data_IF_565367906003
#
_entry.id   IF_565367906003
#
_cell.length_a   1.000
_cell.length_b   1.000
_cell.length_c   1.000
_cell.angle_alpha   90.00
_cell.angle_beta   90.00
_cell.angle_gamma   90.00
#
_symmetry.space_group_name_H-M   'P 1'
#
loop_
_entity.id
_entity.type
_entity.pdbx_description
1 polymer ?
#
# COMPACT_ATOMS: atom_id res chain seq x y z
N UNK A 1 -0.07 18.79 6.68
CA UNK A 1 -1.56 19.75 6.76
C UNK A 1 -1.20 20.98 5.52
N UNK A 2 -1.94 21.30 4.99
CA UNK A 2 -1.93 22.32 3.74
C UNK A 2 -2.34 24.08 4.61
N UNK A 3 -1.23 24.49 3.99
CA UNK A 3 -1.42 26.37 4.13
C UNK A 3 -2.50 26.33 3.27
N UNK A 4 -3.66 26.65 3.74
CA UNK A 4 -4.29 26.73 2.75
C UNK A 4 -6.14 27.86 3.42
N UNK A 5 -5.51 28.98 3.18
CA UNK A 5 -6.30 30.03 3.61
C UNK A 5 -5.59 31.81 4.02
N UNK A 6 -4.67 31.46 4.64
CA UNK A 6 -3.31 32.79 4.33
C UNK A 6 -3.63 33.85 3.47
N UNK A 7 -4.49 35.25 3.37
CA UNK A 7 -3.95 35.78 2.86
C UNK A 7 -2.73 36.31 3.18
N UNK A 8 -1.75 37.07 2.08
CA UNK A 8 -0.78 37.12 1.38
C UNK A 8 -0.19 38.39 2.68
N UNK A 9 0.49 37.76 4.08
CA UNK A 9 0.54 38.62 5.75
C UNK A 9 0.10 38.10 6.91
N UNK A 10 -1.19 37.17 6.55
CA UNK A 10 -1.45 36.55 7.57
C UNK A 10 -0.46 34.98 8.38
N UNK A 11 0.16 35.22 9.50
CA UNK A 11 1.16 34.27 10.16
C UNK A 11 -0.17 33.19 11.37
N UNK A 12 -0.77 33.79 11.40
CA UNK A 12 -2.18 32.90 12.34
C UNK A 12 -2.11 31.61 11.58
N UNK A 13 -1.96 30.71 12.20
CA UNK A 13 -2.66 29.46 12.08
C UNK A 13 -4.16 29.45 11.87
N UNK A 14 -4.53 28.55 10.61
CA UNK A 14 -5.77 28.05 10.50
C UNK A 14 -6.20 27.59 11.87
N UNK A 15 -7.85 28.33 12.65
CA UNK A 15 -7.88 27.87 13.94
C UNK A 15 -8.58 26.60 13.93
N UNK A 16 -9.30 25.77 12.34
CA UNK A 16 -10.02 24.92 12.57
C UNK A 16 -9.16 23.64 11.81
N UNK A 17 -8.69 22.76 12.49
CA UNK A 17 -8.12 21.03 12.18
C UNK A 17 -9.34 20.46 11.65
N UNK A 18 -8.59 19.26 10.20
CA UNK A 18 -9.65 18.79 9.70
C UNK A 18 -9.81 17.28 10.44
N UNK A 19 -9.16 17.16 11.58
CA UNK A 19 -9.06 16.07 12.14
C UNK A 19 -10.65 16.59 13.48
N UNK A 20 -11.28 15.72 13.46
CA UNK A 20 -12.65 15.76 14.06
C UNK A 20 -12.63 14.93 15.41
N UNK A 21 -12.72 15.61 16.49
CA UNK A 21 -12.26 14.98 18.02
C UNK A 21 -13.44 14.67 18.40
N UNK A 22 -14.48 14.57 18.19
CA UNK A 22 -15.74 13.42 18.12
C UNK A 22 -15.83 12.55 17.73
N UNK A 23 -15.89 12.51 16.24
CA UNK A 23 -16.17 11.61 15.21
C UNK A 23 -14.57 10.81 15.48
N UNK A 24 -13.60 11.34 15.70
CA UNK A 24 -12.10 10.74 15.86
C UNK A 24 -11.44 10.02 14.18
N UNK A 25 -12.15 11.16 13.43
CA UNK A 25 -11.42 10.91 11.87
C UNK A 25 -11.36 12.29 10.99
N UNK A 26 -10.49 12.27 9.96
CA UNK A 26 -10.47 13.33 9.42
C UNK A 26 -11.42 13.45 7.95
N UNK A 27 -11.87 14.47 8.02
CA UNK A 27 -13.05 15.26 7.43
C UNK A 27 -12.87 16.46 6.32
N UNK A 28 -13.15 16.61 5.19
CA UNK A 28 -12.88 17.57 4.20
C UNK A 28 -13.53 18.49 5.02
N UNK A 29 -13.06 19.88 4.44
CA UNK A 29 -14.04 21.21 4.44
C UNK A 29 -13.91 22.59 3.41
N UNK A 30 -15.03 22.58 3.03
CA UNK A 30 -16.12 23.64 2.37
C UNK A 30 -15.80 24.82 2.87
N UNK A 31 -14.60 26.15 2.10
CA UNK A 31 -14.32 27.22 1.78
C UNK A 31 -15.53 28.05 1.18
N UNK A 32 -16.60 28.71 1.45
CA UNK A 32 -17.54 29.80 1.27
C UNK A 32 -17.82 31.61 1.47
N UNK A 33 -16.82 32.63 0.79
CA UNK A 33 -16.84 33.84 1.42
C UNK A 33 -15.83 33.64 2.46
N UNK A 34 -16.55 33.97 3.79
CA UNK A 34 -15.96 33.96 5.16
C UNK A 34 -16.05 33.14 5.99
N UNK A 35 -17.31 31.85 5.77
CA UNK A 35 -17.34 30.11 6.06
C UNK A 35 -16.58 29.69 5.92
N UNK A 36 -16.33 28.76 6.72
CA UNK A 36 -15.69 27.42 6.99
C UNK A 36 -16.44 26.09 7.48
N UNK A 37 -16.90 25.62 6.87
CA UNK A 37 -17.83 23.87 7.71
C UNK A 37 -16.94 22.85 7.05
N UNK A 38 -16.97 21.71 7.65
CA UNK A 38 -16.69 20.58 7.76
C UNK A 38 -17.86 19.84 7.24
N UNK A 39 -17.27 19.04 6.57
CA UNK A 39 -18.12 18.47 6.05
C UNK A 39 -17.96 16.59 6.58
N UNK A 40 -18.84 16.65 6.90
CA UNK A 40 -18.23 14.57 7.71
C UNK A 40 -18.92 13.50 6.88
N UNK A 41 -18.07 13.12 6.09
CA UNK A 41 -18.31 12.48 4.90
C UNK A 41 -17.12 11.50 4.93
N UNK A 42 -17.21 10.50 5.62
CA UNK A 42 -16.23 9.18 5.61
C UNK A 42 -16.16 8.71 4.53
N UNK A 43 -15.42 9.51 3.77
CA UNK A 43 -14.55 8.94 2.40
C UNK A 43 -13.02 8.54 2.90
N UNK A 44 -12.93 8.02 2.13
CA UNK A 44 -11.40 7.42 1.41
C UNK A 44 -10.02 8.60 1.95
N UNK A 45 -10.45 9.82 1.50
CA UNK A 45 -9.82 11.05 1.88
C UNK A 45 -9.45 11.18 3.54
N UNK A 46 -10.32 10.43 4.15
CA UNK A 46 -9.77 10.50 5.73
C UNK A 46 -9.01 9.90 6.09
N UNK A 47 -8.65 9.10 4.81
CA UNK A 47 -7.54 7.91 5.26
C UNK A 47 -6.34 8.47 4.75
N UNK A 48 -6.45 9.17 3.43
CA UNK A 48 -4.96 9.44 3.13
C UNK A 48 -4.06 10.07 4.00
N UNK A 49 -3.97 10.91 5.01
CA UNK A 49 -3.11 11.17 6.32
C UNK A 49 -2.31 10.33 6.40
N UNK A 50 -2.89 8.71 6.71
CA UNK A 50 -1.81 7.71 6.70
C UNK A 50 -0.33 7.61 6.00
N UNK A 51 -1.13 8.18 4.19
CA UNK A 51 0.43 7.82 3.26
C UNK A 51 1.92 8.65 3.43
N UNK A 52 1.36 9.63 4.17
CA UNK A 52 2.27 10.80 4.84
C UNK A 52 2.83 10.20 6.27
N UNK A 53 3.63 8.89 6.03
CA UNK A 53 4.41 8.25 6.68
C UNK A 53 5.87 7.69 6.28
N UNK A 54 7.27 7.93 7.05
CA UNK A 54 8.32 7.60 6.42
C UNK A 54 8.88 7.08 7.88
N UNK A 55 9.44 6.03 7.58
CA UNK A 55 10.56 5.15 8.71
C UNK A 55 11.46 5.52 8.21
N UNK A 56 12.39 5.86 9.34
CA UNK A 56 13.74 6.41 9.03
C UNK A 56 15.34 5.08 9.94
N UNK A 57 15.93 4.47 8.82
CA UNK A 57 16.73 3.55 9.80
C UNK A 57 17.76 4.33 10.38
N UNK A 58 18.27 4.33 11.77
CA UNK A 58 19.62 4.87 12.56
C UNK A 58 21.21 4.91 11.32
N UNK A 59 20.97 3.66 10.82
CA UNK A 59 22.39 3.32 9.54
C UNK A 59 21.98 4.30 8.66
N UNK A 60 20.56 5.09 8.08
CA UNK A 60 20.28 5.86 7.02
C UNK A 60 20.63 7.06 7.25
N UNK A 61 20.16 7.46 8.77
CA UNK A 61 20.65 8.85 8.95
C UNK A 61 22.12 8.83 9.63
N UNK A 62 22.85 7.97 10.09
CA UNK A 62 24.21 7.99 10.35
C UNK A 62 25.46 7.79 9.40
N UNK A 63 24.55 7.93 7.67
CA UNK A 63 25.39 7.99 5.97
C UNK A 63 25.07 9.58 5.90
N UNK A 64 23.95 10.25 6.35
CA UNK A 64 23.67 11.70 6.22
C UNK A 64 24.06 12.39 7.40
N UNK A 65 25.32 13.16 7.99
CA UNK A 65 25.62 13.65 9.36
C UNK A 65 24.53 14.78 9.38
N UNK A 66 24.83 15.54 8.26
CA UNK A 66 24.23 16.98 8.14
C UNK A 66 22.66 16.95 7.94
N UNK A 67 22.53 15.74 7.58
CA UNK A 67 20.69 15.48 7.75
C UNK A 67 20.13 15.76 9.15
N UNK A 68 20.82 14.61 9.42
CA UNK A 68 20.96 14.05 11.32
C UNK A 68 21.24 15.42 11.50
N UNK A 69 21.82 16.04 12.05
CA UNK A 69 22.16 17.53 12.71
C UNK A 69 20.90 18.56 12.57
N UNK A 70 19.79 18.63 11.46
CA UNK A 70 19.04 19.58 11.16
C UNK A 70 17.86 18.62 11.79
N UNK A 71 17.71 17.09 11.88
CA UNK A 71 16.59 17.09 12.04
C UNK A 71 16.75 16.75 13.58
N UNK A 72 17.14 16.53 14.41
CA UNK A 72 17.72 16.95 15.81
C UNK A 72 17.33 18.23 16.38
N UNK A 73 18.46 18.91 15.64
CA UNK A 73 18.29 20.58 15.81
C UNK A 73 16.43 20.71 16.11
N UNK A 74 15.69 20.62 14.81
CA UNK A 74 14.56 20.89 14.79
C UNK A 74 13.46 20.04 16.05
N UNK A 75 13.73 18.56 15.98
CA UNK A 75 12.89 18.15 17.29
C UNK A 75 13.58 19.08 18.71
N UNK A 76 14.45 19.31 18.71
CA UNK A 76 14.79 19.95 19.83
C UNK A 76 14.33 21.56 19.84
N UNK A 77 14.12 21.94 19.01
CA UNK A 77 14.09 23.78 19.06
C UNK A 77 12.62 23.60 18.94
N UNK A 78 11.69 23.03 17.84
CA UNK A 78 10.42 23.19 16.98
C UNK A 78 9.29 22.09 17.54
N UNK A 79 9.41 21.59 18.64
CA UNK A 79 8.84 20.55 19.89
C UNK A 79 7.42 20.84 19.62
N UNK A 80 7.07 21.86 19.96
CA UNK A 80 5.16 22.28 19.13
C UNK A 80 4.94 22.00 18.27
N UNK A 81 5.82 22.20 16.74
CA UNK A 81 5.31 21.93 15.59
C UNK A 81 5.67 19.99 15.59
N UNK A 82 7.11 19.37 16.06
CA UNK A 82 7.13 18.16 15.97
C UNK A 82 6.02 17.04 16.78
N UNK A 83 5.73 17.60 17.80
CA UNK A 83 4.76 17.18 18.48
C UNK A 83 2.92 17.12 17.91
N UNK A 84 2.85 18.35 17.54
CA UNK A 84 1.56 18.12 16.47
C UNK A 84 1.15 17.53 15.69
N UNK A 85 2.17 17.20 14.77
CA UNK A 85 2.46 17.18 13.50
C UNK A 85 3.46 15.95 12.94
N UNK A 86 3.78 14.96 13.30
CA UNK A 86 5.02 14.31 13.73
C UNK A 86 5.29 13.27 14.35
N UNK A 87 4.80 11.83 14.53
CA UNK A 87 4.80 11.54 15.10
C UNK A 87 5.70 10.35 15.81
N UNK A 88 5.98 10.56 17.12
CA UNK A 88 7.73 10.67 17.83
C UNK A 88 8.46 10.61 17.49
N UNK A 89 8.93 11.88 17.47
CA UNK A 89 10.68 12.23 17.33
C UNK A 89 11.53 12.26 18.37
N UNK A 90 10.63 12.34 19.61
CA UNK A 90 11.28 12.03 20.66
C UNK A 90 11.67 10.68 21.02
N UNK A 91 10.77 9.94 20.60
CA UNK A 91 10.75 8.10 21.50
C UNK A 91 11.54 7.19 20.24
N UNK A 92 12.07 6.26 20.27
CA UNK A 92 12.58 5.74 19.19
C UNK A 92 11.47 4.51 19.14
N UNK A 93 11.39 3.84 17.86
CA UNK A 93 10.90 2.54 17.64
C UNK A 93 11.87 1.39 17.76
N UNK A 94 11.13 0.17 16.92
CA UNK A 94 11.78 -1.01 16.94
C UNK A 94 13.17 -1.14 15.92
N UNK A 95 14.31 -0.81 16.43
CA UNK A 95 15.49 -0.93 15.77
C UNK A 95 16.20 0.48 16.07
N UNK A 96 15.87 1.15 17.08
CA UNK A 96 16.19 2.70 16.99
C UNK A 96 15.81 3.46 16.18
N UNK A 97 14.54 3.31 14.98
CA UNK A 97 13.79 3.86 14.61
C UNK A 97 13.46 4.75 14.28
N UNK A 98 13.05 6.10 13.71
CA UNK A 98 12.23 7.13 13.31
C UNK A 98 11.02 7.12 13.12
N UNK A 99 9.98 7.88 13.43
CA UNK A 99 8.87 8.53 12.66
C UNK A 99 8.41 9.57 11.95
N UNK A 100 8.32 9.52 11.00
CA UNK A 100 8.19 10.95 10.26
C UNK A 100 6.36 10.87 9.89
N UNK A 101 5.70 10.70 10.43
CA UNK A 101 4.15 10.80 10.34
C UNK A 101 3.46 11.77 10.44
N UNK A 102 2.10 12.26 9.90
CA UNK A 102 1.21 13.04 10.09
C UNK A 102 0.14 12.58 11.42
N UNK A 103 0.11 11.08 11.38
CA UNK A 103 -0.96 10.78 11.87
C UNK A 103 0.12 9.84 13.15
N UNK A 104 -0.37 10.67 14.45
CA UNK A 104 0.33 9.70 16.34
C UNK A 104 -0.28 8.46 15.83
N UNK A 105 0.12 8.08 17.29
CA UNK A 105 -0.74 6.47 17.69
C UNK A 105 -2.35 6.03 18.00
N UNK A 106 -2.66 7.22 18.20
CA UNK A 106 -3.64 8.09 19.07
C UNK A 106 -5.13 7.51 18.11
N UNK A 107 -4.48 9.02 17.08
CA UNK A 107 -5.58 8.75 15.81
C UNK A 107 -5.20 7.82 14.95
N UNK A 108 -3.93 7.17 14.73
CA UNK A 108 -3.42 5.74 13.81
C UNK A 108 -4.40 4.66 14.74
N UNK A 109 -4.83 4.72 15.74
CA UNK A 109 -5.62 3.47 16.00
C UNK A 109 -7.49 3.83 15.85
N UNK A 110 -7.75 5.06 16.23
CA UNK A 110 -9.08 5.48 15.85
C UNK A 110 -9.76 5.36 14.24
N UNK A 111 -8.66 5.98 13.72
CA UNK A 111 -8.85 5.73 12.11
C UNK A 111 -8.83 4.15 11.67
N UNK A 112 -8.14 3.24 12.59
CA UNK A 112 -8.12 1.82 12.04
C UNK A 112 -9.24 0.92 12.42
N UNK A 113 -10.02 1.61 13.67
CA UNK A 113 -10.84 1.07 14.16
C UNK A 113 -12.17 1.11 12.71
N UNK A 114 -11.97 2.42 11.90
CA UNK A 114 -13.29 2.55 11.28
C UNK A 114 -12.88 1.93 9.75
N UNK A 115 -11.26 1.88 9.54
CA UNK A 115 -10.95 1.23 8.23
C UNK A 115 -11.10 -0.26 8.24
N UNK A 116 -10.95 -0.94 9.38
CA UNK A 116 -10.82 -2.27 9.27
C UNK A 116 -12.79 -2.74 9.48
N UNK A 117 -13.58 -1.95 9.66
CA UNK A 117 -15.07 -2.40 9.82
C UNK A 117 -15.44 -2.53 8.62
N UNK A 118 -16.18 -3.84 8.70
CA UNK A 118 -17.31 -4.25 8.04
C UNK A 118 -18.61 -3.88 7.31
N UNK A 119 -18.65 -2.92 8.15
CA UNK A 119 -19.88 -2.52 8.28
C UNK A 119 -19.82 -0.72 7.43
N UNK A 120 -18.28 -0.48 7.67
CA UNK A 120 -17.48 0.58 7.22
C UNK A 120 -16.61 0.74 5.61
N UNK A 121 -15.40 0.80 6.23
CA UNK A 121 -14.62 0.68 5.18
C UNK A 121 -14.32 -0.70 4.44
N UNK A 122 -14.23 -1.79 5.08
CA UNK A 122 -13.71 -3.35 4.67
C UNK A 122 -14.58 -3.56 4.44
N UNK A 123 -14.41 -4.10 2.77
CA UNK A 123 -14.72 -5.21 1.98
C UNK A 123 -14.13 -6.27 2.34
N UNK A 124 -14.80 -7.43 1.57
CA UNK A 124 -13.76 -8.89 0.94
C UNK A 124 -13.34 -8.92 0.52
N UNK A 125 -13.05 -7.67 -0.27
CA UNK A 125 -12.03 -7.28 -1.47
C UNK A 125 -11.52 -6.27 -0.96
N UNK A 126 -11.57 -5.21 -0.16
CA UNK A 126 -10.35 -4.34 0.15
C UNK A 126 -11.36 -3.59 0.27
N UNK A 127 -10.62 -2.13 0.61
CA UNK A 127 -10.86 -1.20 1.12
C UNK A 127 -11.94 0.15 0.24
N UNK A 128 -13.04 0.23 0.69
CA UNK A 128 -14.09 0.53 0.27
C UNK A 128 -13.46 2.55 -0.22
N UNK A 129 -13.99 3.29 -1.36
CA UNK A 129 -13.45 4.63 -1.54
C UNK A 129 -14.70 5.89 -0.74
N UNK A 130 -15.60 4.71 -0.30
CA UNK A 130 -16.43 5.43 0.93
C UNK A 130 -16.88 4.82 2.08
N UNK A 131 -17.03 4.98 3.23
CA UNK A 131 -17.50 3.75 4.12
C UNK A 131 -19.22 3.81 3.75
N UNK A 132 -19.33 2.53 3.72
CA UNK A 132 -20.69 1.85 3.58
C UNK A 132 -21.75 2.02 4.88
N UNK A 133 -21.56 2.81 5.80
CA UNK A 133 -22.13 3.74 6.42
C UNK A 133 -22.81 4.71 6.13
N UNK A 134 -22.52 5.30 5.03
CA UNK A 134 -23.79 6.02 4.03
C UNK A 134 -24.32 5.70 2.85
N UNK A 135 -24.69 4.48 3.67
CA UNK A 135 -25.92 3.63 2.57
C UNK A 135 -27.26 3.42 3.33
N UNK A 136 -26.87 3.82 4.51
CA UNK A 136 -28.52 4.34 6.09
C UNK A 136 -28.30 5.54 6.37
N UNK A 137 -26.97 6.40 6.39
CA UNK A 137 -26.74 7.38 6.59
C UNK A 137 -25.83 8.72 5.65
N UNK A 138 -26.79 8.86 4.53
CA UNK A 138 -26.39 9.94 3.32
C UNK A 138 -26.09 10.77 4.24
N UNK A 139 -25.08 11.76 3.19
CA UNK A 139 -24.50 13.32 4.12
C UNK A 139 -25.52 13.93 2.98
N UNK A 140 -26.30 14.46 3.66
CA UNK A 140 -26.85 15.65 2.71
C UNK A 140 -26.67 17.24 3.30
N UNK A 141 -26.72 17.94 2.04
CA UNK A 141 -26.87 19.21 2.18
C UNK A 141 -27.44 20.78 1.66
N UNK A 142 -28.27 21.57 2.12
CA UNK A 142 -29.01 22.31 1.12
C UNK A 142 -28.31 23.84 0.99
N UNK A 143 -27.98 23.74 -0.16
CA UNK A 143 -27.75 25.11 -0.97
C UNK A 143 -29.20 25.92 -1.76
N UNK A 144 -29.37 27.25 -0.92
CA UNK A 144 -29.96 27.71 -1.85
C UNK A 144 -31.32 27.28 -2.30
N UNK A 145 -31.96 26.05 -1.26
CA UNK A 145 -33.03 25.36 -2.13
C UNK A 145 -33.03 24.16 -2.72
N UNK A 146 -31.37 23.74 -3.16
CA UNK A 146 -31.08 22.81 -4.03
C UNK A 146 -30.41 21.87 -2.77
N UNK A 147 -30.98 20.51 -2.68
CA UNK A 147 -30.50 19.58 -1.95
C UNK A 147 -29.60 18.89 -2.57
N UNK A 148 -27.83 18.40 -2.16
CA UNK A 148 -27.53 17.96 -2.49
C UNK A 148 -27.01 16.33 -1.44
N UNK A 149 -26.87 15.06 -2.15
CA UNK A 149 -26.53 14.29 -1.25
C UNK A 149 -25.21 13.75 -1.38
N UNK A 150 -24.59 12.49 -0.47
CA UNK A 150 -23.86 11.82 -0.81
C UNK A 150 -23.84 10.47 -0.27
N UNK A 151 -24.66 9.31 -0.86
CA UNK A 151 -24.51 8.21 -0.13
C UNK A 151 -23.80 7.22 -0.61
N UNK A 152 -23.56 6.02 -0.13
CA UNK A 152 -23.01 5.20 -0.51
C UNK A 152 -23.63 4.39 -1.83
N UNK A 153 -22.56 3.97 -2.86
CA UNK A 153 -22.66 3.51 -3.60
C UNK A 153 -21.70 1.91 -4.27
N UNK A 154 -21.98 0.77 -4.18
CA UNK A 154 -20.85 -0.13 -4.54
C UNK A 154 -19.65 0.04 -5.78
N UNK A 155 -20.70 0.30 -6.63
CA UNK A 155 -20.32 0.16 -8.32
C UNK A 155 -20.40 1.30 -9.08
N UNK A 156 -21.21 1.68 -9.88
CA UNK A 156 -21.28 3.05 -10.93
C UNK A 156 -22.39 3.99 -9.96
N UNK A 157 -21.90 5.31 -10.68
CA UNK A 157 -22.13 6.70 -9.44
C UNK A 157 -24.13 6.91 -10.31
N UNK A 158 -24.90 7.08 -9.28
CA UNK A 158 -26.18 7.26 -9.87
C UNK A 158 -26.35 8.43 -10.41
N UNK A 159 -25.23 9.33 -10.49
CA UNK A 159 -25.31 10.80 -10.80
C UNK A 159 -24.35 11.31 -11.77
N UNK A 160 -24.56 11.59 -13.29
CA UNK A 160 -23.30 12.55 -14.04
C UNK A 160 -22.25 13.75 -13.72
N UNK A 161 -22.58 13.72 -12.47
CA UNK A 161 -21.53 14.88 -11.88
C UNK A 161 -20.48 14.95 -12.06
N UNK A 162 -19.72 15.85 -12.88
CA UNK A 162 -18.25 16.54 -12.92
C UNK A 162 -18.22 15.40 -14.33
N UNK A 163 -19.54 14.81 -15.44
CA UNK A 163 -18.75 14.44 -16.53
C UNK A 163 -18.89 12.79 -16.55
N UNK A 164 -19.38 12.41 -15.51
CA UNK A 164 -20.51 11.13 -15.58
C UNK A 164 -19.60 9.83 -14.90
N UNK A 165 -17.97 10.06 -14.78
CA UNK A 165 -17.13 9.06 -14.36
C UNK A 165 -16.87 9.22 -12.94
N UNK A 166 -17.74 9.98 -11.84
CA UNK A 166 -17.02 10.17 -10.88
C UNK A 166 -17.28 9.15 -9.66
N UNK A 167 -16.31 7.96 -9.61
CA UNK A 167 -17.51 6.64 -9.66
C UNK A 167 -16.37 6.08 -8.10
N UNK A 168 -16.08 7.41 -7.16
CA UNK A 168 -15.14 7.59 -5.56
C UNK A 168 -16.45 7.23 -4.44
N UNK A 169 -17.50 6.42 -4.65
CA UNK A 169 -18.91 6.64 -3.78
C UNK A 169 -18.84 5.26 -2.93
N UNK A 170 -17.96 4.25 -3.00
CA UNK A 170 -18.06 3.07 -2.55
C UNK A 170 -17.12 1.76 -3.25
N UNK A 171 -16.60 2.16 -4.54
CA UNK A 171 -15.85 1.35 -5.27
C UNK A 171 -14.15 1.36 -4.48
N UNK A 172 -13.57 -0.27 -4.91
CA UNK A 172 -11.81 -0.10 -4.53
C UNK A 172 -11.66 -0.26 -5.46
N UNK A 173 -10.50 0.72 -5.07
CA UNK A 173 -9.69 1.49 -5.98
C UNK A 173 -7.70 0.90 -5.51
N UNK A 174 -7.42 0.36 -6.40
CA UNK A 174 -5.96 -0.26 -6.68
C UNK A 174 -4.93 0.70 -6.36
N UNK A 175 -4.62 1.49 -6.59
CA UNK A 175 -3.71 2.58 -5.98
C UNK A 175 -3.67 3.29 -4.94
N UNK A 176 -4.96 3.90 -4.14
CA UNK A 176 -5.44 3.54 -2.75
C UNK A 176 -4.85 3.00 -2.08
N UNK A 177 -5.30 1.73 -2.02
CA UNK A 177 -5.45 0.22 -1.23
C UNK A 177 -3.47 0.17 -1.49
N UNK A 178 -3.14 0.47 -2.18
CA UNK A 178 -1.43 -0.20 -2.42
C UNK A 178 -1.03 1.16 -1.26
N UNK A 179 -1.32 2.56 -1.30
CA UNK A 179 -0.50 3.35 -0.87
C UNK A 179 -1.23 3.07 1.22
N UNK A 180 -2.54 2.67 1.59
CA UNK A 180 -2.85 1.75 2.58
C UNK A 180 -2.05 1.04 3.22
N UNK A 181 -1.84 -0.23 2.24
CA UNK A 181 -1.15 -1.45 3.00
C UNK A 181 0.64 -0.76 2.82
N UNK A 182 1.06 -0.09 2.00
CA UNK A 182 2.49 0.24 2.65
C UNK A 182 2.67 1.37 3.53
N UNK A 183 1.64 1.56 3.96
CA UNK A 183 1.47 2.84 5.15
C UNK A 183 1.16 1.90 6.52
N UNK A 184 0.60 1.08 6.25
CA UNK A 184 0.58 0.09 7.57
C UNK A 184 2.04 -0.67 7.65
N UNK A 185 2.65 -1.29 6.64
CA UNK A 185 3.54 -1.65 6.63
C UNK A 185 4.97 -0.63 7.17
N UNK A 186 4.82 0.60 7.19
CA UNK A 186 5.85 1.67 7.44
C UNK A 186 5.45 1.69 8.69
N UNK A 187 3.99 1.83 9.17
CA UNK A 187 3.76 2.04 10.51
C UNK A 187 3.99 0.48 11.33
N UNK A 188 4.09 -0.35 10.76
CA UNK A 188 4.80 -1.36 11.77
C UNK A 188 6.40 -1.81 11.94
N UNK A 189 6.89 -1.35 10.94
CA UNK A 189 8.99 -1.01 10.63
C UNK A 189 8.92 -0.42 12.24
N UNK A 190 8.12 0.87 12.28
CA UNK A 190 7.97 1.47 13.56
C UNK A 190 7.61 1.01 14.94
N UNK A 191 6.47 0.45 15.09
CA UNK A 191 5.75 0.09 16.01
C UNK A 191 5.83 -1.45 16.35
N UNK A 192 6.37 -2.36 15.49
CA UNK A 192 6.44 -3.72 15.81
C UNK A 192 5.13 -4.37 15.99
N UNK A 193 5.64 -5.86 16.70
CA UNK A 193 4.42 -6.39 17.03
C UNK A 193 3.67 -6.26 17.90
N UNK A 194 4.04 -4.92 19.17
CA UNK A 194 3.18 -4.70 19.79
C UNK A 194 2.04 -3.61 19.84
N UNK A 195 1.95 -3.00 18.78
CA UNK A 195 0.84 -2.63 18.34
C UNK A 195 0.31 -3.24 17.64
N UNK A 196 -1.34 -3.91 17.94
CA UNK A 196 -2.09 -4.80 17.86
C UNK A 196 -3.56 -4.09 17.67
N UNK A 197 -4.20 -4.05 16.20
CA UNK A 197 -5.43 -3.66 16.31
C UNK A 197 -6.48 -4.97 16.07
N UNK A 198 -7.73 -4.91 16.26
CA UNK A 198 -8.60 -5.45 16.03
C UNK A 198 -8.62 -5.67 14.57
N UNK A 199 -8.64 -6.84 13.78
CA UNK A 199 -9.25 -6.99 12.14
C UNK A 199 -9.57 -8.19 12.11
N UNK A 200 -10.52 -8.54 11.26
CA UNK A 200 -11.72 -7.12 11.52
C UNK A 200 -12.55 -6.69 12.58
N UNK A 201 -12.89 -5.25 12.58
CA UNK A 201 -13.15 -4.79 13.51
C UNK A 201 -14.64 -5.66 14.16
N UNK A 202 -14.77 -6.41 15.58
CA UNK A 202 -15.96 -6.90 16.21
C UNK A 202 -15.26 -8.39 15.89
N UNK A 203 -14.40 -8.97 14.92
CA UNK A 203 -13.91 -10.06 15.17
C UNK A 203 -13.32 -10.78 16.26
N UNK A 204 -12.80 -9.81 17.34
CA UNK A 204 -12.25 -10.12 18.46
C UNK A 204 -10.69 -10.79 18.63
N UNK A 205 -10.61 -10.93 17.07
CA UNK A 205 -8.72 -10.90 16.65
C UNK A 205 -7.92 -9.88 16.56
N UNK A 206 -6.84 -9.65 17.18
CA UNK A 206 -6.01 -8.69 17.48
C UNK A 206 -4.43 -9.19 16.53
N UNK A 207 -4.64 -8.25 15.28
CA UNK A 207 -3.72 -8.22 14.59
C UNK A 207 -2.39 -6.98 14.25
N UNK A 208 -1.15 -7.07 14.48
CA UNK A 208 -0.26 -6.35 14.11
C UNK A 208 -0.45 -5.66 13.08
N UNK A 209 0.54 -4.60 12.13
CA UNK A 209 -0.04 -3.85 11.35
C UNK A 209 0.56 -4.57 10.21
N UNK A 210 1.62 -5.11 10.37
CA UNK A 210 2.10 -5.78 8.90
C UNK A 210 0.85 -7.03 8.65
N UNK A 211 0.16 -7.55 9.49
CA UNK A 211 -1.11 -8.57 9.41
C UNK A 211 -2.03 -8.10 8.93
N UNK A 212 -2.03 -6.57 9.48
CA UNK A 212 -3.49 -5.57 8.97
C UNK A 212 -2.80 -5.67 7.29
N UNK A 213 -1.88 -5.45 6.86
CA UNK A 213 -1.47 -5.10 5.75
C UNK A 213 -2.17 -6.65 4.65
N UNK A 214 -1.47 -7.68 4.93
CA UNK A 214 -1.62 -8.99 4.84
C UNK A 214 -2.67 -9.00 4.30
N UNK A 215 -3.95 -8.94 5.21
CA UNK A 215 -5.26 -9.31 5.32
C UNK A 215 -5.73 -8.38 4.43
N UNK A 216 -5.79 -7.41 3.74
CA UNK A 216 -5.85 -6.00 3.15
C UNK A 216 -5.37 -6.77 1.24
N UNK A 217 -4.45 -7.11 1.79
CA UNK A 217 -3.79 -8.32 0.24
C UNK A 217 -4.32 -9.05 -0.22
N UNK A 218 -4.39 -10.11 1.02
CA UNK A 218 -5.48 -11.51 0.30
C UNK A 218 -6.64 -10.53 0.23
N UNK A 219 -7.81 -9.98 0.41
CA UNK A 219 -8.80 -9.44 0.01
C UNK A 219 -8.76 -9.08 -1.56
N UNK A 220 -7.74 -8.29 -1.71
CA UNK A 220 -7.57 -7.88 -3.19
C UNK A 220 -6.77 -8.52 -3.83
N UNK A 221 -6.00 -9.66 -3.76
CA UNK A 221 -5.39 -10.82 -4.13
C UNK A 221 -7.17 -11.76 -4.62
N UNK A 222 -7.96 -12.01 -3.91
CA UNK A 222 -9.12 -13.12 -3.98
C UNK A 222 -9.97 -12.92 -5.15
N UNK A 223 -10.47 -11.33 -5.50
CA UNK A 223 -10.92 -10.70 -6.31
C UNK A 223 -10.12 -11.17 -8.25
N UNK A 224 -9.09 -11.79 -8.14
CA UNK A 224 -8.54 -12.77 -9.18
C UNK A 224 -7.94 -13.86 -9.10
N UNK A 225 -8.99 -14.54 -7.94
CA UNK A 225 -8.57 -16.32 -7.75
C UNK A 225 -9.74 -16.77 -8.62
N UNK A 226 -10.23 -18.05 -8.85
CA UNK A 226 -11.20 -18.80 -8.85
C UNK A 226 -11.77 -19.24 -7.18
N UNK A 227 -13.36 -19.01 -7.05
CA UNK A 227 -13.78 -19.21 -6.00
C UNK A 227 -14.23 -21.53 -6.34
N UNK A 228 -14.71 -21.86 -4.86
CA UNK A 228 -14.75 -23.37 -5.16
C UNK A 228 -15.92 -23.54 -6.71
N UNK A 229 -16.02 -22.67 -7.12
CA UNK A 229 -17.70 -22.72 -8.44
C UNK A 229 -16.84 -22.90 -9.67
N UNK A 230 -15.46 -22.18 -9.43
CA UNK A 230 -14.67 -21.73 -10.86
C UNK A 230 -14.88 -19.80 -11.10
N UNK A 231 -15.81 -19.39 -10.19
CA UNK A 231 -15.88 -17.74 -10.78
C UNK A 231 -14.80 -16.93 -10.26
N UNK A 232 -14.58 -16.02 -10.88
CA UNK A 232 -13.81 -15.02 -10.30
C UNK A 232 -14.31 -13.71 -9.66
N UNK A 233 -14.07 -13.32 -8.43
CA UNK A 233 -15.29 -11.77 -8.56
C UNK A 233 -14.60 -10.67 -9.45
N UNK A 234 -14.09 -10.82 -9.99
CA UNK A 234 -13.63 -9.55 -11.07
C UNK A 234 -14.40 -9.70 -11.98
N UNK A 235 -14.80 -11.18 -12.57
CA UNK A 235 -16.01 -11.25 -13.63
C UNK A 235 -16.69 -11.23 -13.21
N UNK A 236 -17.72 -10.87 -12.10
CA UNK A 236 -19.16 -10.87 -11.65
C UNK A 236 -19.82 -12.18 -12.35
N UNK A 237 -20.77 -12.50 -12.69
CA UNK A 237 -22.07 -13.38 -13.05
C UNK A 237 -21.40 -13.91 -14.31
N UNK A 238 -20.25 -13.54 -14.88
CA UNK A 238 -20.34 -13.57 -16.19
C UNK A 238 -19.85 -15.16 -16.41
N UNK A 239 -20.88 -16.54 -16.90
CA UNK A 239 -19.79 -17.61 -17.31
C UNK A 239 -19.09 -18.11 -18.39
N UNK A 240 -19.09 -16.71 -19.55
CA UNK A 240 -18.17 -17.14 -20.39
C UNK A 240 -16.90 -17.21 -19.96
N UNK A 241 -16.71 -15.89 -19.36
CA UNK A 241 -14.94 -15.76 -18.93
C UNK A 241 -14.66 -15.98 -17.15
N UNK A 242 -15.65 -16.91 -16.67
CA UNK A 242 -15.30 -17.86 -15.56
C UNK A 242 -15.30 -19.45 -15.45
N UNK A 243 -16.26 -19.89 -16.84
CA UNK A 243 -16.41 -21.25 -17.36
C UNK A 243 -15.97 -21.89 -18.68
N UNK A 244 -16.10 -21.07 -19.30
CA UNK A 244 -15.82 -21.43 -20.99
C UNK A 244 -13.92 -22.11 -20.70
N UNK A 245 -14.07 -22.98 -21.44
CA UNK A 245 -12.77 -23.55 -21.80
C UNK A 245 -11.64 -23.09 -22.34
N UNK A 246 -11.72 -21.86 -23.19
CA UNK A 246 -11.22 -20.68 -23.74
C UNK A 246 -10.96 -19.68 -23.38
N UNK A 247 -11.76 -19.30 -22.41
CA UNK A 247 -12.09 -17.98 -21.51
C UNK A 247 -11.32 -17.53 -20.15
N UNK A 248 -11.86 -18.58 -19.41
CA UNK A 248 -11.37 -19.22 -18.06
C UNK A 248 -10.09 -18.10 -17.62
N UNK A 249 -9.24 -18.50 -18.09
CA UNK A 249 -7.68 -18.15 -18.24
C UNK A 249 -7.83 -16.99 -18.92
N UNK A 250 -8.13 -15.93 -19.29
CA UNK A 250 -7.90 -15.06 -19.72
C UNK A 250 -8.58 -13.61 -18.51
N UNK A 251 -7.66 -13.21 -17.32
CA UNK A 251 -8.59 -12.94 -16.30
C UNK A 251 -7.97 -10.94 -16.52
N UNK A 252 -9.25 -10.43 -16.71
CA UNK A 252 -9.09 -8.82 -17.43
C UNK A 252 -9.06 -8.43 -15.91
N UNK A 253 -8.13 -6.92 -16.54
CA UNK A 253 -8.33 -6.00 -15.06
C UNK A 253 -8.61 -5.05 -15.66
N UNK A 254 -9.44 -3.95 -14.30
CA UNK A 254 -10.17 -2.88 -14.45
C UNK A 254 -9.52 -1.77 -13.35
N UNK A 255 -10.45 -0.65 -13.54
CA UNK A 255 -10.34 0.13 -12.99
C UNK A 255 -10.52 0.52 -11.80
N UNK A 256 -11.63 0.25 -11.71
CA UNK A 256 -11.69 -0.13 -10.10
C UNK A 256 -12.80 -1.21 -10.30
N UNK A 257 -13.31 -1.49 -8.68
CA UNK A 257 -14.10 -2.69 -8.07
C UNK A 257 -15.40 -2.58 -7.99
N UNK A 258 -16.53 -3.27 -7.61
CA UNK A 258 -17.43 -3.08 -7.27
C UNK A 258 -16.91 -3.21 -5.34
N UNK A 259 -17.54 -2.80 -4.57
CA UNK A 259 -17.17 -2.49 -3.03
C UNK A 259 -17.92 -3.45 -2.20
N UNK A 260 -18.69 -4.21 -3.18
CA UNK A 260 -19.50 -5.23 -2.23
C UNK A 260 -19.69 -6.50 -2.90
N UNK A 261 -19.53 -6.59 -4.12
CA UNK A 261 -19.52 -7.89 -5.01
C UNK A 261 -18.33 -8.30 -5.95
N UNK A 262 -17.09 -7.12 -5.87
CA UNK A 262 -15.96 -7.48 -6.29
C UNK A 262 -16.00 -6.79 -7.94
N UNK A 263 -16.78 -7.55 -8.92
CA UNK A 263 -17.39 -7.38 -10.29
C UNK A 263 -16.10 -6.06 -10.67
N UNK A 264 -15.68 -6.47 -11.67
CA UNK A 264 -14.45 -5.69 -12.43
C UNK A 264 -15.55 -4.21 -13.03
N UNK A 265 -14.91 -2.67 -12.98
CA UNK A 265 -16.25 -2.23 -13.41
C UNK A 265 -15.04 -0.98 -13.98
N UNK A 266 -15.38 -0.02 -14.80
CA UNK A 266 -15.12 0.98 -15.80
C UNK A 266 -13.88 0.17 -17.00
N UNK A 267 -12.97 1.10 -17.19
CA UNK A 267 -12.54 0.77 -18.19
C UNK A 267 -11.58 -0.93 -18.06
N UNK A 268 -12.41 -1.24 -18.81
CA UNK A 268 -11.45 -2.95 -19.23
C UNK A 268 -9.91 -2.89 -19.74
N UNK A 269 -8.88 -3.70 -19.45
CA UNK A 269 -7.95 -4.26 -19.79
C UNK A 269 -7.14 -2.92 -19.51
N UNK A 270 -7.22 -2.67 -17.86
CA UNK A 270 -6.34 -1.39 -17.11
C UNK A 270 -5.42 -1.87 -16.71
N UNK A 271 -4.05 -2.55 -17.66
CA UNK A 271 -2.96 -2.64 -17.00
C UNK A 271 -1.98 -1.81 -16.88
N UNK A 272 -2.73 -0.79 -16.22
CA UNK A 272 -1.86 0.35 -15.36
C UNK A 272 -2.03 0.45 -13.94
N UNK A 273 -2.80 0.80 -13.31
CA UNK A 273 -2.53 0.69 -11.47
C UNK A 273 -2.90 -0.78 -10.87
N UNK A 274 -3.70 -1.24 -11.63
CA UNK A 274 -4.31 -2.75 -11.28
C UNK A 274 -3.52 -3.74 -11.44
N UNK A 275 -2.21 -3.60 -11.99
CA UNK A 275 -1.20 -4.88 -12.02
C UNK A 275 -0.07 -4.70 -11.28
N UNK A 276 -0.22 -3.69 -10.00
CA UNK A 276 0.07 -4.19 -8.39
C UNK A 276 -0.47 -5.13 -7.86
N UNK A 277 -1.40 -5.93 -8.31
CA UNK A 277 -1.50 -6.98 -7.74
C UNK A 277 -0.59 -8.09 -8.20
N UNK A 278 0.28 -7.96 -8.84
CA UNK A 278 1.50 -8.82 -9.66
C UNK A 278 2.51 -8.80 -8.17
N UNK A 279 3.02 -7.46 -7.51
CA UNK A 279 3.54 -7.38 -6.62
C UNK A 279 3.00 -8.21 -5.16
N UNK A 280 1.89 -7.98 -4.88
CA UNK A 280 1.76 -8.82 -3.71
C UNK A 280 1.08 -10.44 -3.99
N UNK A 281 0.86 -10.98 -4.93
CA UNK A 281 0.99 -12.20 -5.33
C UNK A 281 2.54 -12.80 -5.44
N UNK A 282 3.97 -11.85 -5.80
CA UNK A 282 4.91 -12.38 -5.86
C UNK A 282 5.11 -12.21 -4.36
N UNK A 283 5.02 -10.59 -3.71
CA UNK A 283 5.29 -10.70 -2.08
C UNK A 283 4.74 -11.25 -1.16
N UNK A 284 3.70 -11.71 -1.09
CA UNK A 284 2.84 -13.19 -0.39
C UNK A 284 3.41 -14.52 -0.46
N UNK A 285 3.34 -14.68 -2.34
CA UNK A 285 4.21 -16.59 -2.36
C UNK A 285 5.81 -16.34 -1.65
N UNK A 286 6.19 -15.31 -1.42
CA UNK A 286 8.10 -15.53 -0.80
C UNK A 286 7.71 -15.49 0.50
N UNK A 287 6.50 -15.18 0.91
CA UNK A 287 6.25 -15.40 2.69
C UNK A 287 5.57 -16.93 2.93
N UNK A 288 4.73 -17.57 1.75
CA UNK A 288 4.71 -18.67 1.78
C UNK A 288 5.45 -19.65 1.79
N UNK A 289 5.93 -19.68 2.66
CA UNK A 289 6.95 -21.21 3.14
C UNK A 289 6.14 -22.31 3.25
N UNK A 290 5.82 -23.33 2.45
CA UNK A 290 5.36 -24.31 2.18
C UNK A 290 6.13 -25.08 4.18
N UNK A 291 5.24 -25.70 4.74
CA UNK A 291 5.46 -25.80 6.24
C UNK A 291 6.42 -27.19 5.79
N UNK A 292 7.76 -26.85 6.54
CA UNK A 292 9.13 -27.51 6.52
C UNK A 292 8.38 -28.66 7.59
N UNK A 293 7.73 -29.59 6.97
CA UNK A 293 7.11 -30.78 7.89
C UNK A 293 8.01 -31.50 8.96
N UNK A 294 7.28 -30.52 10.54
CA UNK A 294 7.91 -31.37 11.32
C UNK A 294 7.17 -32.85 11.36
N UNK A 295 8.12 -34.03 11.48
CA UNK A 295 7.73 -34.92 11.67
C UNK A 295 6.85 -35.62 12.88
N UNK A 296 5.98 -36.44 13.00
CA UNK A 296 4.65 -36.31 13.21
C UNK A 296 4.47 -36.60 15.29
N UNK A 297 4.26 -35.34 15.64
CA UNK A 297 3.10 -35.63 17.23
C UNK A 297 1.94 -35.18 16.67
N UNK A 298 0.60 -35.83 17.36
CA UNK A 298 -0.57 -35.79 17.31
C UNK A 298 -0.77 -34.56 17.73
N UNK A 299 -1.69 -33.57 16.79
CA UNK A 299 -2.71 -32.69 16.64
C UNK A 299 -1.42 -31.21 17.08
N UNK A 300 -1.67 -31.06 15.99
CA UNK A 300 -1.06 -29.50 15.44
C UNK A 300 -2.25 -28.41 16.17
N UNK A 301 -2.45 -27.56 16.50
CA UNK A 301 -3.19 -26.21 16.39
C UNK A 301 -2.95 -25.61 15.43
N UNK A 302 -3.53 -25.62 14.42
CA UNK A 302 -3.71 -24.89 13.15
C UNK A 302 -3.85 -23.08 13.36
N UNK A 303 -2.75 -21.95 12.99
CA UNK A 303 -3.57 -20.78 12.79
C UNK A 303 -3.63 -20.53 11.22
N UNK A 304 -5.29 -21.15 11.07
CA UNK A 304 -5.71 -20.24 10.06
C UNK A 304 -5.79 -19.04 10.07
N UNK A 305 -5.73 -18.59 8.70
CA UNK A 305 -6.79 -17.22 8.61
C UNK A 305 -7.59 -17.17 8.54
N UNK A 306 -8.15 -16.23 8.92
CA UNK A 306 -10.07 -16.22 8.36
C UNK A 306 -10.94 -16.74 7.06
N UNK A 307 -9.52 -16.17 6.21
CA UNK A 307 -9.85 -16.46 5.03
C UNK A 307 -8.97 -17.73 3.78
N UNK A 308 -8.50 -18.42 4.86
CA UNK A 308 -7.81 -19.71 3.73
C UNK A 308 -8.93 -20.63 3.67
N UNK A 309 -9.87 -20.90 2.24
CA UNK A 309 -10.75 -21.39 2.39
C UNK A 309 -10.04 -22.85 2.17
N UNK A 310 -11.25 -23.62 3.28
CA UNK A 310 -11.04 -25.00 3.83
C UNK A 310 -11.38 -25.57 2.10
N UNK A 311 -10.62 -25.91 1.25
CA UNK A 311 -10.69 -27.03 0.38
C UNK A 311 -11.32 -28.42 0.82
N UNK A 312 -12.12 -28.34 0.83
CA UNK A 312 -12.95 -29.76 1.10
C UNK A 312 -12.77 -30.61 0.26
N UNK A 313 -11.47 -31.14 0.09
CA UNK A 313 -11.01 -32.06 -0.96
C UNK A 313 -9.84 -32.64 -0.51
N UNK A 314 -9.82 -33.23 0.81
CA UNK A 314 -9.09 -33.90 1.30
C UNK A 314 -8.83 -35.31 0.77
N UNK A 315 -10.40 -35.60 -0.14
CA UNK A 315 -10.45 -36.32 -1.06
C UNK A 315 -8.78 -36.65 -2.38
N UNK A 316 -9.01 -35.33 -3.13
CA UNK A 316 -7.49 -35.37 -3.61
C UNK A 316 -6.12 -34.82 -3.13
N UNK A 317 -5.85 -34.96 -1.95
CA UNK A 317 -4.52 -35.44 -1.31
C UNK A 317 -4.01 -36.44 -1.21
N UNK A 318 -4.88 -37.46 -1.95
CA UNK A 318 -4.41 -39.12 -1.96
C UNK A 318 -3.19 -39.40 -3.50
N UNK A 319 -3.34 -38.15 -4.08
CA UNK A 319 -2.30 -38.54 -4.88
C UNK A 319 -1.21 -37.64 -4.70
N UNK A 320 0.03 -38.21 -5.19
CA UNK A 320 1.09 -37.47 -5.12
C UNK A 320 1.44 -37.08 -6.60
N UNK A 321 0.85 -36.11 -6.98
CA UNK A 321 1.33 -34.76 -7.54
C UNK A 321 2.11 -34.57 -7.56
N UNK A 322 3.26 -34.49 -8.09
CA UNK A 322 4.66 -33.89 -7.65
C UNK A 322 4.70 -32.39 -7.64
N UNK A 323 5.57 -32.01 -6.56
CA UNK A 323 5.32 -30.60 -6.64
C UNK A 323 6.02 -29.88 -7.56
N UNK A 324 7.01 -30.71 -8.31
CA UNK A 324 7.53 -30.02 -9.64
C UNK A 324 6.47 -30.14 -10.62
N UNK A 325 5.42 -30.60 -10.90
CA UNK A 325 4.10 -30.77 -11.89
C UNK A 325 3.79 -29.73 -11.85
N UNK A 326 2.89 -29.76 -10.23
CA UNK A 326 2.10 -28.36 -9.75
C UNK A 326 3.18 -26.91 -9.87
N UNK A 327 4.20 -27.29 -9.85
CA UNK A 327 5.27 -25.76 -10.53
C UNK A 327 4.63 -25.69 -11.74
N UNK A 328 5.12 -26.90 -12.35
CA UNK A 328 5.02 -26.33 -14.32
C UNK A 328 3.95 -26.44 -14.42
N UNK A 329 2.61 -26.86 -14.37
CA UNK A 329 1.19 -26.73 -14.29
C UNK A 329 0.70 -25.36 -14.31
N UNK A 330 1.66 -24.20 -13.11
CA UNK A 330 1.21 -23.00 -12.45
C UNK A 330 2.34 -21.64 -13.16
N UNK A 331 3.38 -22.58 -13.61
CA UNK A 331 4.21 -21.66 -14.41
C UNK A 331 3.81 -20.40 -15.12
N UNK A 332 4.11 -19.29 -15.39
CA UNK A 332 3.48 -18.43 -16.35
C UNK A 332 3.54 -18.74 -17.67
N UNK A 333 2.95 -19.05 -18.69
CA UNK A 333 3.17 -19.70 -19.86
C UNK A 333 4.24 -18.49 -20.59
N UNK A 334 4.97 -18.79 -21.07
CA UNK A 334 5.78 -17.43 -22.42
C UNK A 334 4.76 -16.77 -23.06
N UNK A 335 4.47 -15.39 -22.86
CA UNK A 335 3.87 -14.60 -23.63
C UNK A 335 4.58 -14.61 -25.04
N UNK A 336 3.62 -14.02 -25.80
CA UNK A 336 4.22 -13.94 -27.64
C UNK A 336 5.43 -12.95 -27.74
N UNK A 337 6.12 -12.68 -26.72
CA UNK A 337 7.61 -11.86 -26.88
C UNK A 337 8.82 -12.30 -26.24
N UNK A 338 9.16 -12.96 -27.44
CA UNK A 338 10.87 -13.96 -26.66
C UNK A 338 11.64 -12.99 -25.66
N UNK A 339 12.09 -13.06 -24.82
CA UNK A 339 12.66 -12.84 -23.97
C UNK A 339 13.16 -13.54 -22.58
N UNK A 340 14.31 -14.01 -21.99
CA UNK A 340 14.54 -13.64 -20.38
C UNK A 340 15.24 -12.59 -20.09
N UNK A 341 14.28 -11.49 -19.15
CA UNK A 341 13.98 -10.82 -18.27
C UNK A 341 14.78 -10.85 -17.43
N UNK A 342 16.12 -11.03 -17.14
CA UNK A 342 16.98 -10.78 -16.03
C UNK A 342 16.12 -9.74 -14.77
N UNK A 343 15.85 -10.27 -13.88
CA UNK A 343 15.38 -9.04 -13.06
C UNK A 343 16.30 -8.91 -12.08
N UNK A 344 16.63 -7.58 -12.41
CA UNK A 344 17.33 -6.61 -11.47
C UNK A 344 16.94 -6.86 -9.62
N UNK A 345 18.02 -7.15 -9.25
CA UNK A 345 17.76 -7.15 -7.48
C UNK A 345 17.38 -5.73 -7.01
N UNK A 346 16.40 -5.24 -6.81
CA UNK A 346 16.76 -4.07 -6.60
C UNK A 346 16.43 -4.39 -5.29
N UNK A 347 16.47 -2.85 -4.11
CA UNK A 347 16.73 -2.90 -2.97
C UNK A 347 15.81 -3.13 -2.30
N UNK A 348 16.16 -3.34 -0.90
CA UNK A 348 15.12 -4.69 0.53
C UNK A 348 14.11 -3.94 -0.35
N UNK A 349 12.80 -4.62 -0.31
CA UNK A 349 11.87 -4.43 -0.45
C UNK A 349 11.10 -4.04 0.89
N UNK A 350 10.23 -2.72 0.97
CA UNK A 350 9.33 -2.73 2.05
C UNK A 350 8.96 -4.14 3.13
N UNK A 351 8.26 -5.09 2.38
CA UNK A 351 8.23 -6.46 2.49
C UNK A 351 8.79 -6.78 3.17
N UNK A 352 10.43 -7.25 2.33
CA UNK A 352 11.64 -7.80 3.23
C UNK A 352 11.52 -7.48 4.11
N UNK A 353 12.18 -6.05 4.92
CA UNK A 353 12.19 -5.67 5.91
C UNK A 353 11.28 -5.93 6.87
N UNK A 354 10.14 -6.04 6.12
CA UNK A 354 8.67 -6.42 7.39
C UNK A 354 8.51 -7.84 7.65
N UNK A 355 9.01 -8.57 6.83
CA UNK A 355 9.24 -10.10 7.21
C UNK A 355 10.73 -10.40 7.66
N UNK A 356 11.18 -9.64 8.05
CA UNK A 356 12.67 -9.64 8.63
C UNK A 356 12.54 -9.16 10.21
N UNK A 357 11.25 -8.43 10.28
CA UNK A 357 11.23 -8.02 11.59
C UNK A 357 9.93 -8.95 11.75
N UNK A 358 8.88 -9.66 11.35
CA UNK A 358 8.29 -10.83 11.65
C UNK A 358 9.05 -11.94 12.04
N UNK A 359 9.84 -12.55 11.23
CA UNK A 359 10.77 -13.67 11.49
C UNK A 359 11.41 -13.74 12.64
N UNK A 360 12.01 -12.38 12.92
CA UNK A 360 12.58 -11.92 14.49
C UNK A 360 11.64 -12.37 15.32
N UNK A 361 10.05 -11.77 15.48
CA UNK A 361 9.33 -11.88 16.42
C UNK A 361 9.30 -13.50 16.53
N UNK A 362 8.64 -14.02 15.86
CA UNK A 362 8.12 -15.63 16.02
C UNK A 362 9.24 -16.37 16.55
N UNK A 363 10.66 -16.02 16.49
CA UNK A 363 11.73 -16.82 17.02
C UNK A 363 12.40 -15.96 18.09
N UNK A 364 11.72 -15.10 18.82
CA UNK A 364 12.18 -13.99 20.49
C UNK A 364 10.69 -15.30 20.96
N UNK A 365 9.64 -15.31 20.99
CA UNK A 365 8.55 -15.89 21.50
C UNK A 365 8.97 -17.42 22.30
N UNK A 366 10.05 -18.31 21.07
CA UNK A 366 10.60 -19.69 21.21
C UNK A 366 11.61 -20.01 22.15
N UNK A 367 11.83 -18.89 23.08
CA UNK A 367 13.12 -18.73 23.69
C UNK A 367 13.06 -18.52 25.37
N UNK A 368 12.10 -18.77 26.46
CA UNK A 368 11.77 -18.91 27.54
C UNK A 368 11.79 -20.47 27.76
N UNK A 369 13.22 -20.77 27.92
CA UNK A 369 13.59 -22.25 28.39
C UNK A 369 14.81 -21.78 28.36
N UNK A 370 15.50 -21.68 30.17
CA UNK A 370 16.99 -21.77 30.46
C UNK A 370 17.93 -22.85 29.99
N UNK A 371 18.73 -22.44 29.60
CA UNK A 371 19.55 -22.99 29.43
C UNK A 371 21.47 -22.71 28.45
N UNK A 372 22.81 -22.31 29.28
CA UNK A 372 23.41 -21.37 28.64
C UNK A 372 24.05 -22.06 28.24
N UNK A 373 23.74 -21.67 26.37
CA UNK A 373 25.13 -22.34 25.63
C UNK A 373 26.26 -21.54 25.15
N UNK A 374 27.43 -21.87 25.21
CA UNK A 374 28.71 -21.21 25.08
C UNK A 374 29.42 -21.19 23.80
N UNK A 375 30.14 -19.99 23.51
CA UNK A 375 31.17 -20.02 22.61
C UNK A 375 30.99 -19.38 21.80
N UNK A 376 31.29 -17.84 21.47
CA UNK A 376 31.58 -17.47 19.94
C UNK A 376 32.79 -18.13 19.29
N UNK A 377 32.99 -18.58 18.08
CA UNK A 377 34.69 -19.04 17.59
C UNK A 377 33.75 -19.43 16.10
N UNK A 378 34.41 -19.07 15.33
CA UNK A 378 35.18 -19.38 13.98
C UNK A 378 34.09 -20.13 12.78
N UNK A 379 33.41 -18.96 11.84
CA UNK A 379 33.47 -19.26 10.73
C UNK A 379 34.43 -18.29 9.78
N UNK A 380 35.43 -18.91 9.05
CA UNK A 380 36.20 -17.96 8.55
C UNK A 380 35.98 -17.96 7.17
N UNK A 381 36.58 -16.75 6.91
CA UNK A 381 35.91 -16.08 4.82
C UNK A 381 36.66 -17.19 4.12
N UNK A 382 35.63 -17.33 3.00
CA UNK A 382 36.30 -18.14 1.98
C UNK A 382 36.08 -16.94 0.92
N UNK A 383 37.28 -16.39 0.11
CA UNK A 383 37.94 -15.70 -0.49
C UNK A 383 38.73 -16.73 -1.38
N UNK A 384 38.00 -17.44 -2.60
CA UNK A 384 38.51 -18.29 -3.75
C UNK A 384 38.98 -16.86 -4.76
N UNK A 385 40.53 -17.55 -4.52
CA UNK A 385 41.42 -16.62 -5.59
C UNK A 385 41.42 -17.61 -6.65
N UNK A 386 41.12 -17.39 -8.07
CA UNK A 386 42.01 -18.01 -9.26
C UNK A 386 42.03 -16.74 -10.30
N UNK A 387 43.12 -16.73 -10.58
CA UNK A 387 43.81 -15.92 -11.64
C UNK A 387 44.58 -16.02 -12.82
N UNK A 388 44.54 -15.47 -14.09
CA UNK A 388 45.20 -15.74 -15.50
C UNK A 388 44.37 -16.44 -16.54
N UNK A 389 43.71 -16.31 -17.41
CA UNK A 389 44.45 -15.83 -18.38
C UNK A 389 43.75 -16.44 -19.71
N UNK A 390 42.93 -17.04 -20.14
CA UNK A 390 42.43 -17.59 -21.43
C UNK A 390 41.09 -16.71 -22.07
N UNK A 391 41.28 -16.30 -23.10
CA UNK A 391 40.81 -15.76 -24.54
C UNK A 391 39.00 -16.09 -24.22
N UNK A 392 38.46 -15.29 -24.51
CA UNK A 392 37.12 -15.19 -24.75
C UNK A 392 37.05 -13.88 -25.04
N UNK A 393 36.63 -13.54 -27.01
CA UNK A 393 36.22 -12.77 -27.35
C UNK A 393 34.04 -12.14 -27.35
N UNK A 394 34.13 -10.69 -27.44
CA UNK A 394 32.52 -10.62 -27.20
C UNK A 394 31.48 -10.99 -28.54
N UNK A 395 30.91 -11.62 -28.58
CA UNK A 395 29.93 -12.00 -29.52
C UNK A 395 28.70 -10.65 -28.96
N UNK A 396 28.78 -10.05 -30.24
CA UNK A 396 27.74 -8.95 -30.61
C UNK A 396 26.65 -9.25 -31.00
N UNK A 397 25.44 -9.42 -30.05
CA UNK A 397 23.79 -9.44 -30.65
C UNK A 397 23.56 -7.93 -31.28
N UNK A 398 23.32 -8.24 -32.65
CA UNK A 398 23.06 -7.05 -33.09
C UNK A 398 21.34 -7.05 -32.79
N UNK A 399 20.89 -5.71 -32.06
CA UNK A 399 19.36 -5.89 -31.74
C UNK A 399 18.97 -5.05 -31.04
N UNK A 400 19.70 -3.62 -30.56
CA UNK A 400 19.28 -3.02 -29.53
C UNK A 400 19.58 -1.01 -30.24
N UNK A 401 18.62 -0.22 -30.37
CA UNK A 401 19.23 1.01 -30.93
C UNK A 401 20.14 2.10 -29.95
N UNK A 402 21.12 2.45 -30.34
CA UNK A 402 22.46 2.84 -29.40
C UNK A 402 22.24 4.16 -29.02
N UNK A 403 21.96 4.22 -27.59
CA UNK A 403 22.23 5.13 -26.80
C UNK A 403 23.82 5.18 -25.68
N UNK A 404 24.64 4.94 -26.17
CA UNK A 404 25.81 5.11 -25.71
C UNK A 404 26.72 6.54 -25.88
N UNK A 405 25.59 7.46 -26.69
CA UNK A 405 26.26 8.96 -26.24
C UNK A 405 26.31 9.79 -24.90
N UNK A 406 26.75 9.61 -24.40
CA UNK A 406 27.51 10.51 -23.29
C UNK A 406 27.20 12.21 -23.56
N UNK A 407 26.33 12.70 -23.26
CA UNK A 407 26.38 14.15 -24.15
C UNK A 407 26.26 15.03 -22.44
N UNK A 408 28.01 15.39 -22.84
CA UNK A 408 28.66 15.99 -21.70
C UNK A 408 28.80 17.32 -21.31
N UNK A 409 27.55 18.03 -22.08
CA UNK A 409 26.50 19.13 -21.95
C UNK A 409 25.19 18.83 -20.86
N UNK A 410 24.73 17.79 -20.35
CA UNK A 410 23.87 17.44 -19.89
C UNK A 410 23.35 17.84 -18.24
N UNK A 411 24.87 17.70 -17.95
CA UNK A 411 25.55 18.45 -16.09
C UNK A 411 24.96 19.80 -16.52
N UNK A 412 25.50 20.55 -17.34
CA UNK A 412 25.37 22.23 -17.77
C UNK A 412 24.07 22.40 -18.08
N UNK A 413 23.18 21.88 -18.65
CA UNK A 413 21.68 21.85 -19.06
C UNK A 413 20.90 22.02 -17.88
N UNK A 414 20.94 21.07 -16.89
CA UNK A 414 20.33 20.80 -15.49
C UNK A 414 21.22 21.86 -14.57
N UNK A 415 22.23 22.29 -14.96
CA UNK A 415 22.58 23.84 -13.60
C UNK A 415 22.37 25.03 -14.11
N UNK A 416 22.13 25.07 -15.99
CA UNK A 416 21.43 25.89 -16.63
C UNK A 416 19.91 26.16 -16.10
N UNK A 417 19.20 25.23 -16.05
CA UNK A 417 17.92 25.07 -15.37
C UNK A 417 17.84 25.46 -14.19
N UNK A 418 18.24 24.80 -13.51
CA UNK A 418 18.23 25.35 -11.71
C UNK A 418 19.16 26.64 -11.71
N UNK A 419 19.70 27.81 -12.44
CA UNK A 419 19.95 28.68 -12.59
C UNK A 419 19.12 29.70 -13.06
N UNK A 420 18.30 29.34 -13.93
CA UNK A 420 17.10 29.83 -14.45
C UNK A 420 15.85 29.86 -13.60
N UNK A 421 15.91 28.77 -12.79
CA UNK A 421 14.87 28.74 -11.65
C UNK A 421 14.99 29.69 -10.63
N UNK A 422 14.94 31.27 -11.25
CA UNK A 422 14.39 32.16 -9.92
C UNK A 422 13.22 32.24 -9.51
N UNK A 423 12.41 32.45 -8.07
CA UNK A 423 11.27 32.13 -7.86
C UNK A 423 10.43 33.33 -8.74
N UNK A 424 9.47 32.32 -9.50
CA UNK A 424 7.79 33.27 -9.85
C UNK A 424 7.82 34.18 -8.76
N UNK A 425 7.57 35.22 -8.66
CA UNK A 425 7.10 36.22 -7.64
C UNK A 425 5.25 36.54 -8.33
N UNK A 426 4.22 36.60 -7.73
CA UNK A 426 2.80 36.48 -8.46
C UNK A 426 2.90 38.10 -8.98
N UNK A 427 3.58 38.68 -9.84
CA UNK A 427 3.14 39.72 -10.93
C UNK A 427 3.26 39.12 -12.25
N UNK A 428 4.05 38.17 -12.19
CA UNK A 428 3.85 37.60 -13.81
C UNK A 428 2.16 36.99 -14.28
N UNK A 429 1.43 37.33 -14.06
CA UNK A 429 0.53 36.58 -14.33
C UNK A 429 -0.68 37.78 -14.83
N UNK A 430 -0.08 38.64 -15.96
CA UNK A 430 -1.25 39.29 -17.09
C UNK A 430 -0.01 39.08 -18.39
N UNK A 431 -1.23 38.67 -19.53
CA UNK A 431 -0.72 38.65 -21.10
C UNK A 431 -0.57 37.28 -20.80
N UNK A 432 -0.16 36.30 -21.81
CA UNK A 432 -1.26 36.03 -23.12
C UNK A 432 -1.56 34.79 -23.60
N UNK A 433 -2.52 34.24 -24.79
CA UNK A 433 -3.46 35.25 -25.25
C UNK A 433 -4.78 33.76 -25.32
N UNK A 434 -6.22 34.17 -25.60
CA UNK A 434 -6.70 32.83 -26.66
C UNK A 434 -6.57 32.68 -28.14
N UNK A 435 -7.32 31.02 -28.31
CA UNK A 435 -6.97 30.64 -29.75
C UNK A 435 -7.53 29.58 -29.85
N UNK A 436 -8.91 29.01 -30.26
CA UNK A 436 -9.58 29.13 -31.28
C UNK A 436 -8.79 28.49 -32.35
N UNK A 437 -9.16 27.45 -32.61
CA UNK A 437 -10.10 26.90 -34.07
C UNK A 437 -10.50 25.81 -34.38
#
# INVERSE_FOLDING_TARGET
MSYRGAKKGEQSPTEQSLWDEKDQFYYDAIHFGDHTQSLPIRSLVGLIPLYASLTLEPELLNKFPSFKKRLDWFIENRKSVAERNIASMTNRGVGERLLLALVNKERLVAILERMLDEEEFLSEYGIRSLSKYHEKNPFELDVNGQKYEVKYLPGESDSGMFGGNSNWRGPIWFPVNFLLVESLQRFYLYYGSDLKVECPKGSGEYLNLAQCAQEIQHRLMHLFVPDANGNRACNGDNDLVNKDAYFKDYVPFYEYFDGDTGRGLGASHQCGWTAVVAKWIHDNGTTCRTPKTPKPHPKPIRRNSIHSFETENESALSQEENDEELLEKFAPRAGPFPGRLMRRRSGKSLLNLTIQSLDLGDDEDMKDTDEPIAGFRDLKNVTAQMDEGADLSPTASRGSVDSRGHDPNLMEQIRSAFRKYKNRTDEDEADEFETRH
#
